data_IF_097195012182
#
_entry.id   IF_097195012182
#
_cell.length_a   1.000
_cell.length_b   1.000
_cell.length_c   1.000
_cell.angle_alpha   90.00
_cell.angle_beta   90.00
_cell.angle_gamma   90.00
#
_symmetry.space_group_name_H-M   'P 1'
#
loop_
_entity.id
_entity.type
_entity.pdbx_description
1 polymer ?
#
# COMPACT_ATOMS: atom_id res chain seq x y z
N UNK A 1 -8.40 4.79 -8.27
CA UNK A 1 -7.27 3.60 -7.20
C UNK A 1 -6.86 4.31 -5.97
N UNK A 2 -6.65 4.18 -5.14
CA UNK A 2 -6.01 4.67 -3.54
C UNK A 2 -5.18 3.48 -3.10
N UNK A 3 -3.73 3.58 -3.47
CA UNK A 3 -2.67 2.41 -2.89
C UNK A 3 -1.91 2.72 -1.76
N UNK A 4 -1.66 2.12 -0.65
CA UNK A 4 -1.29 2.41 0.27
C UNK A 4 0.04 2.05 0.48
N UNK A 5 0.93 2.69 0.87
CA UNK A 5 2.46 2.48 1.35
C UNK A 5 3.00 2.13 2.40
N UNK A 6 3.71 1.05 2.88
CA UNK A 6 4.22 1.29 4.43
C UNK A 6 5.41 0.68 4.18
N UNK A 7 6.24 1.89 4.76
CA UNK A 7 7.77 1.95 4.99
C UNK A 7 8.70 0.64 5.87
N UNK A 8 9.48 0.46 5.82
CA UNK A 8 10.08 -0.60 6.79
C UNK A 8 9.87 -0.82 8.17
N UNK A 9 9.81 -1.60 8.91
CA UNK A 9 9.19 -1.75 9.83
C UNK A 9 10.11 -1.14 11.35
N UNK A 10 11.11 -1.54 11.07
CA UNK A 10 12.43 -1.38 12.05
C UNK A 10 12.16 -2.33 13.33
N UNK A 11 11.28 -3.19 12.95
CA UNK A 11 11.32 -3.97 14.02
C UNK A 11 10.17 -3.61 15.17
N UNK A 12 9.30 -2.80 14.76
CA UNK A 12 7.97 -2.36 15.31
C UNK A 12 6.84 -3.53 15.11
N UNK A 13 6.69 -4.08 15.25
CA UNK A 13 4.87 -4.88 14.33
C UNK A 13 4.39 -4.05 14.87
N UNK A 14 3.98 -4.20 16.36
CA UNK A 14 2.64 -3.09 16.55
C UNK A 14 2.70 -1.70 15.97
N UNK A 15 3.24 -0.55 15.49
CA UNK A 15 3.74 -0.08 14.90
C UNK A 15 2.87 -0.15 13.65
N UNK A 16 3.52 -0.96 12.67
CA UNK A 16 3.34 -1.58 11.59
C UNK A 16 2.13 -2.04 10.84
N UNK A 17 1.25 -2.52 12.29
CA UNK A 17 0.28 -2.91 12.28
C UNK A 17 -1.29 -1.79 12.71
N UNK A 18 -1.02 -0.94 13.43
CA UNK A 18 -1.39 0.56 13.16
C UNK A 18 -1.11 1.24 11.89
N UNK A 19 -0.40 1.42 11.57
CA UNK A 19 -0.55 2.09 10.15
C UNK A 19 -1.12 1.38 9.00
N UNK A 20 -0.65 -0.01 8.94
CA UNK A 20 -1.62 -0.83 8.15
C UNK A 20 -3.11 -0.67 8.37
N UNK A 21 -3.71 -0.69 9.44
CA UNK A 21 -5.24 -0.43 10.07
C UNK A 21 -5.87 0.62 9.08
N UNK A 22 -4.86 1.88 9.72
CA UNK A 22 -5.10 3.26 9.03
C UNK A 22 -5.09 3.44 7.81
N UNK A 23 -4.52 2.79 7.25
CA UNK A 23 -4.63 3.08 5.28
C UNK A 23 -5.67 1.93 5.24
N UNK A 24 -5.98 1.16 5.99
CA UNK A 24 -7.60 0.14 5.09
C UNK A 24 -8.69 0.76 5.81
N UNK A 25 -8.83 1.66 6.89
CA UNK A 25 -10.20 2.15 7.74
C UNK A 25 -10.20 3.54 7.42
N UNK A 26 -8.97 4.55 7.35
CA UNK A 26 -9.50 6.09 7.51
C UNK A 26 -8.97 6.24 6.63
N UNK A 27 -7.92 5.70 5.55
CA UNK A 27 -7.52 6.25 4.56
C UNK A 27 -8.10 5.13 2.74
N UNK A 28 -8.81 4.09 2.92
CA UNK A 28 -9.36 3.69 2.28
C UNK A 28 -8.80 2.96 1.19
N UNK A 29 -7.60 2.73 1.34
CA UNK A 29 -6.85 2.13 0.64
C UNK A 29 -7.49 0.85 -0.21
N UNK A 30 -7.38 0.58 -1.43
CA UNK A 30 -7.96 -0.54 -2.17
C UNK A 30 -6.63 -1.49 -2.12
N UNK A 31 -5.62 -1.33 -1.70
CA UNK A 31 -4.47 -2.02 -2.04
C UNK A 31 -3.42 -1.67 -1.05
N UNK A 32 -2.44 -2.92 -0.30
CA UNK A 32 -1.47 -1.69 0.49
C UNK A 32 -0.25 -2.46 0.54
N UNK A 33 1.14 -1.48 0.02
CA UNK A 33 2.46 -2.26 0.03
C UNK A 33 3.23 -2.45 0.79
N UNK A 34 3.81 -2.79 1.51
CA UNK A 34 5.06 -3.01 2.59
C UNK A 34 6.29 -3.16 1.66
N UNK A 35 7.02 -2.09 1.92
CA UNK A 35 8.13 -1.65 1.14
C UNK A 35 9.44 -2.03 2.11
N UNK A 36 9.73 -2.93 2.34
CA UNK A 36 10.78 -3.82 3.36
C UNK A 36 11.72 -4.76 2.46
N UNK A 37 13.05 -5.21 2.99
CA UNK A 37 13.09 -6.64 2.70
C UNK A 37 13.11 -7.72 4.06
N UNK A 38 12.29 -7.79 4.82
CA UNK A 38 12.12 -8.20 5.51
C UNK A 38 10.39 -9.13 5.47
N UNK A 39 9.39 -10.20 6.35
CA UNK A 39 8.69 -10.64 6.54
C UNK A 39 7.78 -9.59 7.40
N UNK A 40 7.66 -8.73 7.85
CA UNK A 40 7.09 -7.93 9.04
C UNK A 40 6.02 -7.85 9.14
N UNK A 41 5.28 -7.23 7.98
CA UNK A 41 4.27 -7.37 7.27
C UNK A 41 3.59 -9.16 7.21
N UNK A 42 3.84 -9.83 6.72
CA UNK A 42 3.56 -11.68 6.95
C UNK A 42 3.42 -11.61 8.44
N UNK A 43 4.11 -11.25 8.94
CA UNK A 43 4.33 -11.93 10.34
C UNK A 43 2.49 -11.25 10.95
N UNK A 44 2.06 -9.86 10.92
CA UNK A 44 1.17 -9.01 11.31
C UNK A 44 0.23 -9.57 10.32
N UNK A 45 0.25 -9.76 9.22
CA UNK A 45 -1.37 -10.36 8.52
C UNK A 45 -1.38 -11.79 9.04
N UNK A 46 -0.48 -12.43 9.34
CA UNK A 46 -0.56 -14.33 10.11
C UNK A 46 -1.38 -13.98 11.19
N UNK A 47 -1.09 -12.98 12.18
CA UNK A 47 -1.36 -12.68 13.76
C UNK A 47 -3.13 -12.20 13.69
N UNK A 48 -3.32 -11.44 12.73
CA UNK A 48 -4.92 -11.12 12.59
C UNK A 48 -5.57 -12.07 11.41
N UNK A 49 -5.14 -12.68 11.24
CA UNK A 49 -5.76 -14.10 10.39
C UNK A 49 -5.96 -15.08 11.49
N UNK A 50 -4.91 -15.39 12.66
CA UNK A 50 -5.42 -16.25 12.94
C UNK A 50 -6.19 -15.93 14.52
N UNK A 51 -6.36 -14.33 14.27
CA UNK A 51 -6.98 -13.55 15.38
C UNK A 51 -8.57 -14.19 14.63
N UNK A 52 -9.02 -13.72 13.87
CA UNK A 52 -9.82 -13.86 12.98
C UNK A 52 -10.70 -15.64 12.87
N UNK A 53 -9.78 -16.46 12.41
CA UNK A 53 -10.12 -17.62 11.99
C UNK A 53 -9.55 -18.93 13.11
N UNK A 54 -8.66 -18.87 14.17
CA UNK A 54 -8.37 -19.43 14.66
C UNK A 54 -6.46 -20.01 14.09
N UNK A 55 -6.22 -21.34 14.40
CA UNK A 55 -4.70 -21.55 15.18
C UNK A 55 -4.44 -21.65 13.49
N UNK A 56 -4.99 -22.43 12.05
CA UNK A 56 -4.35 -22.24 10.99
C UNK A 56 -5.61 -21.40 10.07
N UNK A 57 -5.01 -20.35 9.31
CA UNK A 57 -5.82 -19.26 8.63
C UNK A 57 -5.58 -19.55 7.21
N UNK A 58 -4.53 -20.95 6.55
CA UNK A 58 -4.33 -21.32 5.32
C UNK A 58 -5.77 -21.09 4.94
N UNK A 59 -5.42 -21.01 3.22
CA UNK A 59 -6.79 -21.41 2.60
C UNK A 59 -6.88 -22.55 2.33
N UNK A 60 -5.90 -24.16 2.72
CA UNK A 60 -6.36 -25.11 2.84
C UNK A 60 -6.84 -25.61 4.05
N UNK A 61 -6.79 -25.34 4.60
CA UNK A 61 -7.67 -25.52 5.89
C UNK A 61 -8.99 -24.49 6.04
N UNK A 62 -9.76 -24.17 4.83
CA UNK A 62 -10.85 -23.85 5.29
C UNK A 62 -11.83 -24.63 4.66
N UNK A 63 -11.98 -26.10 4.32
CA UNK A 63 -12.98 -26.77 4.39
C UNK A 63 -13.14 -27.48 5.70
N UNK A 64 -12.29 -27.66 6.50
CA UNK A 64 -11.71 -27.97 8.03
C UNK A 64 -12.47 -27.25 9.03
N UNK A 65 -12.40 -25.91 8.42
CA UNK A 65 -13.52 -24.71 9.26
C UNK A 65 -14.37 -24.90 9.26
N UNK A 66 -15.34 -24.69 7.89
CA UNK A 66 -16.25 -24.84 7.62
C UNK A 66 -17.05 -26.04 7.63
N UNK A 67 -16.30 -26.92 7.82
CA UNK A 67 -17.14 -28.18 8.48
C UNK A 67 -18.26 -28.34 9.83
N UNK A 68 -17.70 -27.33 10.54
CA UNK A 68 -18.79 -26.48 11.83
C UNK A 68 -19.95 -25.88 11.38
N UNK A 69 -19.79 -25.45 10.29
CA UNK A 69 -21.35 -24.88 9.38
C UNK A 69 -22.07 -26.50 9.28
N UNK A 70 -21.99 -27.24 9.08
CA UNK A 70 -23.09 -28.62 8.58
C UNK A 70 -23.85 -28.66 9.25
N UNK A 71 -24.00 -28.45 10.85
CA UNK A 71 -24.51 -28.82 11.83
C UNK A 71 -25.14 -27.53 12.68
N UNK A 72 -24.82 -26.44 12.23
CA UNK A 72 -24.87 -25.02 12.80
C UNK A 72 -25.79 -24.39 12.71
N UNK A 73 -26.57 -23.71 13.64
CA UNK A 73 -27.27 -22.65 13.25
C UNK A 73 -27.15 -21.45 12.77
N UNK A 74 -28.29 -20.76 11.86
CA UNK A 74 -27.70 -19.81 10.89
C UNK A 74 -26.99 -18.84 11.60
N UNK A 75 -26.97 -18.12 12.74
CA UNK A 75 -26.04 -17.16 13.75
C UNK A 75 -24.42 -17.20 13.59
N UNK A 76 -24.25 -18.71 13.67
CA UNK A 76 -22.55 -19.30 13.79
C UNK A 76 -22.40 -19.54 12.17
N UNK A 77 -23.14 -19.76 10.91
CA UNK A 77 -22.86 -19.70 10.02
C UNK A 77 -22.42 -18.50 9.52
N UNK A 78 -23.50 -17.48 9.82
CA UNK A 78 -23.21 -15.55 9.64
C UNK A 78 -22.09 -15.50 10.34
N UNK A 79 -21.92 -15.78 11.62
CA UNK A 79 -19.70 -15.59 12.16
C UNK A 79 -19.06 -15.99 11.31
N UNK A 80 -19.29 -17.25 10.75
CA UNK A 80 -17.90 -17.83 9.95
C UNK A 80 -17.68 -17.14 8.91
N UNK A 81 -18.83 -16.70 7.39
CA UNK A 81 -18.77 -16.10 6.60
C UNK A 81 -18.50 -14.87 6.82
N UNK A 82 -18.34 -14.04 7.95
CA UNK A 82 -17.93 -12.69 8.03
C UNK A 82 -16.36 -12.48 8.65
N UNK A 83 -15.86 -13.57 9.25
CA UNK A 83 -14.64 -13.88 10.08
C UNK A 83 -13.75 -14.26 8.68
N UNK A 84 -14.26 -15.20 7.93
CA UNK A 84 -13.69 -16.01 6.34
C UNK A 84 -13.39 -14.63 5.30
N UNK A 85 -14.58 -13.82 5.26
CA UNK A 85 -14.37 -12.25 4.38
C UNK A 85 -13.59 -11.61 5.29
N UNK A 86 -13.53 -11.15 6.66
CA UNK A 86 -12.60 -10.80 6.77
C UNK A 86 -10.69 -11.18 6.36
N UNK A 87 -11.13 -12.15 6.43
CA UNK A 87 -9.65 -12.75 6.39
C UNK A 87 -9.33 -12.69 4.62
N UNK A 88 -10.07 -13.03 4.15
CA UNK A 88 -9.83 -13.12 2.60
C UNK A 88 -9.65 -11.29 2.47
N UNK A 89 -10.33 -10.41 3.08
CA UNK A 89 -9.83 -9.08 2.74
C UNK A 89 -8.43 -8.78 3.08
N UNK A 90 -7.73 -9.32 4.34
CA UNK A 90 -6.10 -8.85 4.83
C UNK A 90 -5.29 -8.78 3.50
N UNK A 91 -5.83 -9.84 1.65
CA UNK A 91 -5.42 -10.43 0.88
C UNK A 91 -4.69 -8.77 -0.18
N UNK A 92 -5.26 -7.68 0.71
CA UNK A 92 -5.15 -6.95 0.18
C UNK A 92 -3.63 -5.83 0.74
N UNK A 93 -3.30 -6.61 1.43
CA UNK A 93 -1.73 -6.14 2.30
C UNK A 93 -0.42 -7.15 1.06
N UNK A 94 0.54 -6.38 1.10
CA UNK A 94 1.15 -7.53 0.11
C UNK A 94 2.52 -6.77 0.71
N UNK A 95 3.56 -7.32 0.75
CA UNK A 95 5.11 -7.30 0.92
C UNK A 95 5.48 -7.20 -0.37
N UNK A 96 6.60 -6.41 -0.77
CA UNK A 96 7.50 -6.49 -1.80
C UNK A 96 8.36 -7.77 -1.30
N UNK A 97 8.65 -8.49 -2.72
CA UNK A 97 9.52 -9.73 -2.76
C UNK A 97 11.04 -9.42 -2.39
N UNK A 98 11.22 -9.99 -1.43
CA UNK A 98 12.88 -9.38 -1.32
C UNK A 98 13.43 -9.32 -2.65
N UNK A 99 14.72 -7.99 -2.35
CA UNK A 99 15.50 -8.13 -3.99
C UNK A 99 14.69 -7.83 -5.08
N UNK A 100 13.48 -7.80 -5.13
CA UNK A 100 12.18 -7.54 -6.39
C UNK A 100 11.76 -6.39 -6.44
N UNK A 101 11.58 -5.45 -7.10
CA UNK A 101 10.40 -4.71 -7.89
C UNK A 101 9.49 -5.01 -8.18
N UNK A 102 8.50 -3.94 -7.95
CA UNK A 102 7.31 -4.21 -8.39
C UNK A 102 6.55 -2.69 -8.85
N UNK A 103 5.46 -2.85 -10.58
CA UNK A 103 5.07 -1.66 -11.16
C UNK A 103 3.48 -1.62 -10.75
N UNK A 104 3.12 -0.43 -10.38
CA UNK A 104 1.80 -0.46 -11.04
C UNK A 104 1.39 0.58 -11.82
N UNK A 105 0.27 0.71 -12.09
CA UNK A 105 -0.29 1.99 -13.18
C UNK A 105 -0.83 2.58 -12.37
N UNK A 106 -0.71 3.96 -12.67
CA UNK A 106 -1.74 5.14 -11.92
C UNK A 106 -1.81 5.98 -12.37
N UNK A 107 -2.94 6.36 -12.81
CA UNK A 107 -3.56 7.78 -13.70
C UNK A 107 -2.80 7.36 -15.25
N UNK A 108 -2.31 6.32 -15.74
CA UNK A 108 -1.57 6.17 -16.62
C UNK A 108 -0.21 6.15 -16.95
N UNK A 109 0.25 6.38 -15.43
CA UNK A 109 1.83 6.03 -15.07
C UNK A 109 2.40 4.96 -14.45
N UNK A 110 3.22 5.11 -15.17
CA UNK A 110 4.41 3.86 -14.10
C UNK A 110 4.70 4.42 -12.70
N UNK A 111 4.69 3.74 -11.96
CA UNK A 111 4.64 3.99 -10.34
C UNK A 111 5.64 2.38 -10.14
N UNK A 112 7.23 2.52 -9.77
CA UNK A 112 7.87 1.74 -9.99
C UNK A 112 7.91 1.47 -8.31
N UNK A 113 8.32 0.46 -7.31
CA UNK A 113 8.14 0.44 -6.05
C UNK A 113 9.57 -0.74 -5.97
N UNK A 114 10.30 -0.51 -5.50
CA UNK A 114 11.72 -1.07 -4.98
C UNK A 114 11.94 -0.82 -3.15
N UNK A 115 12.50 -1.52 -2.93
CA UNK A 115 13.36 -1.55 -1.08
C UNK A 115 14.47 -1.10 -1.41
N UNK A 116 15.40 -1.29 -2.10
CA UNK A 116 16.66 -0.27 -2.51
C UNK A 116 16.98 0.36 -3.55
N UNK A 117 17.34 1.34 -4.03
CA UNK A 117 17.46 2.09 -5.34
C UNK A 117 18.27 1.41 -6.03
N UNK A 118 19.40 0.86 -4.85
CA UNK A 118 20.53 0.65 -5.84
C UNK A 118 20.92 -0.77 -6.62
N UNK A 119 19.63 -1.10 -6.51
CA UNK A 119 19.24 -2.83 -7.21
C UNK A 119 19.07 -2.00 -8.35
N UNK A 120 18.22 -0.84 -8.76
CA UNK A 120 17.77 -0.11 -10.30
C UNK A 120 19.11 -0.17 -11.26
N UNK A 121 18.71 -0.47 -12.21
CA UNK A 121 19.35 0.27 -13.46
C UNK A 121 18.79 1.59 -14.13
N UNK A 122 19.73 1.85 -15.37
CA UNK A 122 18.72 3.19 -16.28
C UNK A 122 17.60 2.18 -16.89
N UNK A 123 17.53 1.61 -17.09
CA UNK A 123 16.12 0.98 -17.90
C UNK A 123 15.22 0.52 -17.06
N UNK A 124 15.61 0.15 -16.29
CA UNK A 124 14.41 0.02 -14.64
C UNK A 124 13.62 1.37 -14.53
N UNK A 125 14.84 2.97 -14.29
CA UNK A 125 14.17 3.55 -14.19
C UNK A 125 13.55 4.95 -15.14
N UNK A 126 13.89 4.89 -16.68
CA UNK A 126 13.62 5.29 -18.09
C UNK A 126 11.94 5.33 -17.77
N UNK A 127 11.34 4.52 -17.62
CA UNK A 127 9.32 4.27 -18.18
C UNK A 127 8.95 4.67 -17.10
N UNK A 128 9.52 4.84 -15.62
CA UNK A 128 9.36 5.24 -14.51
C UNK A 128 8.37 6.72 -13.91
N UNK A 129 7.31 7.08 -14.12
CA UNK A 129 7.08 8.18 -13.49
C UNK A 129 7.40 8.68 -11.91
N UNK A 130 7.11 7.68 -11.35
CA UNK A 130 7.10 7.85 -9.71
C UNK A 130 7.64 6.48 -9.38
N UNK A 131 8.93 6.67 -8.43
CA UNK A 131 9.82 5.90 -7.90
C UNK A 131 9.51 5.50 -6.61
N UNK A 132 9.25 4.78 -5.77
CA UNK A 132 9.02 4.21 -4.71
C UNK A 132 9.76 3.76 -3.87
N UNK A 133 10.38 4.13 -3.35
CA UNK A 133 11.74 3.46 -2.60
C UNK A 133 11.52 3.18 -0.85
N UNK A 134 12.15 2.18 -0.40
CA UNK A 134 11.91 1.51 0.86
C UNK A 134 12.60 2.43 1.93
N UNK A 135 14.22 1.83 1.31
CA UNK A 135 15.47 1.85 2.10
C UNK A 135 15.55 3.37 1.74
N UNK A 136 15.20 4.12 3.10
CA UNK A 136 15.20 5.37 3.37
C UNK A 136 15.33 6.26 4.85
N UNK A 137 16.26 6.78 5.56
CA UNK A 137 16.13 7.19 6.88
C UNK A 137 15.29 7.81 7.33
N UNK A 138 14.46 8.72 6.06
CA UNK A 138 13.68 9.65 6.51
C UNK A 138 12.60 9.51 5.40
N UNK A 139 11.49 10.00 5.55
CA UNK A 139 10.45 10.41 4.45
C UNK A 139 10.57 11.30 3.81
N UNK A 140 10.24 11.32 1.97
CA UNK A 140 10.53 12.71 1.56
C UNK A 140 9.70 12.58 -0.01
N UNK A 141 9.22 13.51 -0.54
CA UNK A 141 8.81 13.49 -1.73
C UNK A 141 9.56 14.03 -2.54
N UNK A 142 10.40 13.75 -3.36
CA UNK A 142 11.72 14.81 -4.76
C UNK A 142 11.06 14.32 -6.05
N UNK A 143 10.80 15.89 -6.81
CA UNK A 143 10.83 15.87 -7.96
C UNK A 143 12.36 16.06 -8.43
N UNK A 144 12.65 15.33 -9.92
CA UNK A 144 14.21 15.29 -10.62
C UNK A 144 13.42 15.47 -11.82
N UNK A 145 13.41 16.29 -12.62
CA UNK A 145 13.00 16.66 -13.84
C UNK A 145 11.44 16.07 -14.07
N UNK A 146 11.00 15.11 -15.04
CA UNK A 146 10.12 14.85 -15.35
C UNK A 146 9.46 13.46 -14.07
N UNK A 147 10.28 13.13 -13.39
CA UNK A 147 9.80 12.08 -12.40
C UNK A 147 9.90 12.59 -10.71
N UNK A 148 8.90 12.09 -9.73
CA UNK A 148 8.74 12.24 -8.55
C UNK A 148 9.46 11.08 -7.91
N UNK A 149 10.52 11.29 -6.96
CA UNK A 149 10.74 10.14 -6.05
C UNK A 149 10.19 10.45 -4.78
N UNK A 150 9.49 9.05 -4.26
CA UNK A 150 9.00 9.18 -2.67
C UNK A 150 9.66 8.11 -2.16
N UNK A 151 9.71 8.21 -0.58
CA UNK A 151 10.42 7.29 0.15
C UNK A 151 8.94 8.09 1.49
N UNK A 152 8.43 6.44 1.79
CA UNK A 152 7.41 6.79 3.05
C UNK A 152 8.44 7.14 4.21
N UNK A 153 9.53 6.60 4.41
CA UNK A 153 10.17 6.53 5.56
C UNK A 153 10.08 5.53 6.33
N UNK A 154 11.04 4.98 7.32
CA UNK A 154 10.51 3.89 7.92
C UNK A 154 9.59 4.30 8.82
N UNK A 155 8.58 3.11 9.82
CA UNK A 155 7.88 3.29 10.78
C UNK A 155 8.36 3.93 12.02
N UNK A 156 7.41 4.63 12.54
CA UNK A 156 8.02 5.34 14.14
C UNK A 156 8.69 6.47 14.00
N UNK A 157 8.78 7.02 12.29
CA UNK A 157 9.25 8.29 11.69
C UNK A 157 8.66 9.21 12.50
N UNK A 158 8.82 10.36 12.73
CA UNK A 158 8.28 11.85 12.87
C UNK A 158 6.96 12.30 11.83
N UNK A 159 7.66 11.94 10.97
CA UNK A 159 7.23 13.04 9.67
C UNK A 159 6.73 11.93 8.91
N UNK A 160 6.53 10.05 9.19
CA UNK A 160 6.47 9.33 8.08
C UNK A 160 5.81 7.92 8.62
N UNK A 161 6.32 7.09 7.82
CA UNK A 161 6.43 6.04 8.24
C UNK A 161 4.80 5.10 7.02
N UNK A 162 4.14 5.23 6.31
CA UNK A 162 2.98 5.53 5.51
C UNK A 162 2.93 6.65 4.32
N UNK A 163 2.70 5.88 3.01
CA UNK A 163 2.27 7.07 1.97
C UNK A 163 0.85 6.65 1.32
N UNK A 164 0.25 7.01 0.87
CA UNK A 164 -1.27 6.87 -0.10
C UNK A 164 -0.69 7.51 -1.03
N UNK A 165 -1.10 7.07 -2.28
CA UNK A 165 -1.30 7.41 -3.75
C UNK A 165 -2.92 7.23 -4.15
N UNK A 166 -3.17 8.37 -4.93
CA UNK A 166 -4.81 8.33 -5.57
C UNK A 166 -4.73 9.04 -6.76
N UNK A 167 -5.49 8.03 -6.86
CA UNK A 167 -5.92 8.24 -8.68
C UNK A 167 -7.10 8.70 -9.21
N UNK A 168 -7.84 9.30 -8.12
CA UNK A 168 -9.42 9.70 -8.58
C UNK A 168 -9.82 11.13 -9.25
N UNK A 169 -8.58 11.98 -9.42
CA UNK A 169 -8.76 13.26 -9.36
C UNK A 169 -8.17 13.87 -10.67
N UNK A 170 -7.90 12.97 -11.82
CA UNK A 170 -7.06 13.17 -12.86
C UNK A 170 -5.49 13.95 -13.10
N UNK A 171 -5.38 12.95 -12.13
CA UNK A 171 -3.82 13.44 -11.43
C UNK A 171 -3.21 12.76 -10.42
N UNK A 172 -2.45 11.99 -10.58
CA UNK A 172 -1.56 11.02 -8.94
C UNK A 172 -1.56 11.71 -8.05
N UNK A 173 -2.48 12.15 -6.77
CA UNK A 173 -2.00 12.59 -5.19
C UNK A 173 -1.10 11.49 -4.57
N UNK A 174 -0.33 12.62 -4.01
CA UNK A 174 0.80 11.34 -3.29
C UNK A 174 0.49 12.46 -2.01
N UNK A 175 0.46 11.98 -0.52
CA UNK A 175 0.63 12.24 0.53
C UNK A 175 1.32 10.74 1.19
N UNK A 176 1.93 11.45 2.05
CA UNK A 176 2.92 11.25 3.27
C UNK A 176 2.31 11.20 4.73
N UNK A 177 2.07 10.43 5.25
CA UNK A 177 1.39 10.36 6.67
C UNK A 177 2.07 10.01 7.93
N UNK A 178 2.23 10.29 8.86
CA UNK A 178 3.25 10.16 10.39
C UNK A 178 1.99 8.77 10.80
N UNK A 179 2.83 8.16 11.55
CA UNK A 179 1.67 7.38 12.75
C UNK A 179 0.39 7.59 13.00
N UNK A 180 0.61 8.88 13.42
CA UNK A 180 -1.09 9.56 13.97
C UNK A 180 -1.89 9.81 12.20
N UNK A 181 -1.70 9.66 11.39
CA UNK A 181 -2.20 9.72 10.57
C UNK A 181 -2.36 11.35 9.65
N UNK A 182 -1.36 12.24 10.33
CA UNK A 182 -0.82 13.48 9.82
C UNK A 182 -0.35 13.34 9.26
N UNK A 183 -0.98 13.77 7.99
CA UNK A 183 -0.05 14.45 6.24
C UNK A 183 0.80 15.20 6.76
N UNK A 184 2.10 14.85 6.14
CA UNK A 184 3.20 15.60 6.58
C UNK A 184 3.62 16.50 5.20
N UNK A 185 3.93 15.43 3.86
CA UNK A 185 4.26 15.95 2.44
C UNK A 185 3.00 15.23 1.52
N UNK A 186 2.99 16.20 0.80
CA UNK A 186 1.95 16.07 0.04
C UNK A 186 2.28 16.64 -1.20
N UNK A 187 1.94 15.81 -2.86
CA UNK A 187 2.59 16.33 -4.34
C UNK A 187 1.28 15.82 -5.00
N UNK A 188 1.37 16.55 -5.92
CA UNK A 188 0.39 15.85 -7.58
C UNK A 188 1.43 15.62 -8.51
N UNK A 189 1.26 14.68 -9.13
CA UNK A 189 2.10 14.40 -10.14
C UNK A 189 0.86 13.81 -11.63
N UNK A 190 1.36 14.70 -12.66
CA UNK A 190 0.51 15.07 -13.51
C UNK A 190 -0.58 16.31 -13.25
N UNK A 191 -0.03 16.93 -14.24
CA UNK A 191 -1.13 18.32 -14.54
C UNK A 191 -2.99 18.00 -14.99
N UNK A 192 -3.76 18.08 -14.35
CA UNK A 192 -5.32 18.34 -14.45
C UNK A 192 -4.97 18.48 -16.21
N UNK A 193 -5.87 17.81 -16.70
CA UNK A 193 -6.05 17.72 -18.47
C UNK A 193 -6.57 19.22 -18.56
N UNK A 194 -6.26 20.78 -18.60
CA UNK A 194 -6.84 21.69 -19.05
C UNK A 194 -6.73 21.37 -20.71
N UNK A 195 -8.00 20.94 -20.85
CA UNK A 195 -8.60 20.91 -22.03
C UNK A 195 -8.06 22.40 -22.81
N UNK A 196 -7.05 22.26 -23.80
CA UNK A 196 -6.44 23.55 -23.97
C UNK A 196 -7.86 24.17 -25.06
N UNK A 197 -8.42 24.88 -24.63
CA UNK A 197 -9.37 26.01 -25.30
C UNK A 197 -8.93 26.29 -26.67
N UNK A 198 -8.90 26.02 -27.64
CA UNK A 198 -8.69 26.08 -29.34
C UNK A 198 -9.46 27.31 -29.35
N UNK A 199 -8.76 28.30 -29.25
CA UNK A 199 -9.31 29.97 -29.99
C UNK A 199 -9.11 29.35 -31.24
N UNK A 200 -10.06 28.93 -31.97
CA UNK A 200 -9.92 29.02 -33.54
C UNK A 200 -10.06 30.71 -33.68
N UNK A 201 -8.81 31.60 -34.05
CA UNK A 201 -9.38 32.88 -34.33
C UNK A 201 -9.64 32.86 -36.12
N UNK A 202 -11.02 32.79 -36.05
CA UNK A 202 -11.58 33.25 -37.89
C UNK A 202 -10.95 34.21 -38.64
N UNK A 203 -10.32 33.88 -39.09
CA UNK A 203 -10.34 35.40 -40.55
C UNK A 203 -11.33 35.28 -41.38
#
# INVERSE_FOLDING_TARGET
>A
MRLGILGPAQGDLPALARAAQRLLDEAHADKVLYISDDDALDQVVAGWARGLVGADPSEASLFARASRCAEAGSEAIDAFVVSESARLRLRVLASLPPGQRTIEILDGRVVLFVFDKATLDEEDILPASVLVVGKSPTPFIRKAGARTFLAPGPIGSQDGGAALLDDGGGGMRIEVMNLRGAVTAREVVGAPHQSAKMRVQGG
#
